data_IF_870002991236
#
_entry.id   IF_870002991236
#
_cell.length_a   1.000
_cell.length_b   1.000
_cell.length_c   1.000
_cell.angle_alpha   90.00
_cell.angle_beta   90.00
_cell.angle_gamma   90.00
#
_symmetry.space_group_name_H-M   'P 1'
#
loop_
_entity.id
_entity.type
_entity.pdbx_description
1 polymer ?
#
# COMPACT_ATOMS: atom_id res chain seq x y z
N UNK A 1 -27.15 -73.89 -12.70
CA UNK A 1 -26.11 -74.20 -11.56
C UNK A 1 -24.61 -73.97 -11.66
N UNK A 2 -23.81 -73.81 -10.69
CA UNK A 2 -23.66 -72.97 -9.52
C UNK A 2 -23.51 -71.73 -9.62
N UNK A 3 -22.86 -71.29 -8.85
CA UNK A 3 -22.42 -71.02 -7.38
C UNK A 3 -22.76 -69.63 -6.68
N UNK A 4 -21.85 -69.19 -5.88
CA UNK A 4 -21.57 -67.95 -5.19
C UNK A 4 -19.97 -67.27 -5.67
N UNK A 5 -20.09 -66.31 -4.89
CA UNK A 5 -19.13 -65.56 -4.21
C UNK A 5 -19.48 -63.65 -3.83
N UNK A 6 -19.67 -62.81 -2.43
CA UNK A 6 -19.25 -61.78 -2.77
C UNK A 6 -18.38 -61.29 -1.18
N UNK A 7 -18.80 -60.29 -0.41
CA UNK A 7 -19.14 -58.46 -1.01
C UNK A 7 -17.71 -57.62 -1.53
N UNK A 8 -18.24 -56.57 -1.35
CA UNK A 8 -17.85 -55.49 -0.72
C UNK A 8 -17.27 -54.24 -1.08
N UNK A 9 -17.69 -52.58 -1.12
CA UNK A 9 -16.59 -51.15 -0.93
C UNK A 9 -16.23 -51.20 -2.35
N UNK A 10 -16.03 -49.75 -2.52
CA UNK A 10 -16.70 -48.49 -1.61
C UNK A 10 -17.85 -47.73 -2.62
N UNK A 11 -18.60 -47.20 -1.74
CA UNK A 11 -19.19 -45.75 -2.07
C UNK A 11 -18.20 -44.56 -2.43
N UNK A 12 -18.10 -43.85 -3.49
CA UNK A 12 -18.13 -42.43 -3.28
C UNK A 12 -18.73 -41.42 -3.94
N UNK A 13 -19.63 -40.54 -3.15
CA UNK A 13 -20.42 -39.95 -3.80
C UNK A 13 -20.11 -37.92 -4.17
N UNK A 14 -19.86 -37.86 -5.18
CA UNK A 14 -19.26 -36.64 -5.52
C UNK A 14 -20.42 -35.51 -5.54
N UNK A 15 -20.34 -34.73 -4.65
CA UNK A 15 -21.15 -33.99 -3.80
C UNK A 15 -20.67 -32.40 -3.90
N UNK A 16 -21.55 -31.51 -4.58
CA UNK A 16 -21.52 -30.15 -4.97
C UNK A 16 -19.97 -29.04 -4.50
N UNK A 17 -20.53 -28.16 -5.90
CA UNK A 17 -19.64 -27.26 -5.04
C UNK A 17 -19.95 -25.63 -6.31
N UNK A 18 -21.42 -25.09 -5.99
CA UNK A 18 -21.98 -24.07 -6.65
C UNK A 18 -21.13 -23.09 -6.23
N UNK A 19 -19.52 -22.47 -7.21
CA UNK A 19 -19.03 -21.02 -6.99
C UNK A 19 -19.80 -19.94 -7.23
N UNK A 20 -20.42 -19.44 -6.41
CA UNK A 20 -20.72 -18.26 -6.57
C UNK A 20 -19.77 -17.20 -6.51
N UNK A 21 -19.67 -16.71 -7.65
CA UNK A 21 -18.25 -15.48 -8.02
C UNK A 21 -19.14 -13.95 -7.63
N UNK A 22 -19.29 -13.87 -5.95
CA UNK A 22 -19.16 -12.62 -6.24
C UNK A 22 -17.40 -11.84 -6.03
N UNK A 23 -17.95 -10.35 -6.81
CA UNK A 23 -16.95 -9.20 -7.42
C UNK A 23 -16.42 -8.60 -6.19
N UNK A 24 -15.54 -8.90 -5.86
CA UNK A 24 -14.54 -8.01 -4.81
C UNK A 24 -14.21 -6.75 -4.71
N UNK A 25 -14.79 -5.76 -4.28
CA UNK A 25 -15.29 -4.31 -4.41
C UNK A 25 -13.62 -4.28 -3.70
N UNK A 26 -12.57 -4.33 -3.98
CA UNK A 26 -11.49 -3.77 -3.18
C UNK A 26 -11.72 -2.00 -2.96
N UNK A 27 -11.72 -1.78 -1.85
CA UNK A 27 -11.97 -0.61 -1.40
C UNK A 27 -10.70 -0.05 -1.40
N UNK A 28 -10.45 1.45 -1.83
CA UNK A 28 -9.05 1.73 -1.23
C UNK A 28 -8.60 1.72 -0.27
N UNK A 29 -7.38 1.07 -0.22
CA UNK A 29 -6.53 1.04 1.48
C UNK A 29 -6.36 2.71 1.45
N UNK A 30 -7.38 3.52 2.09
CA UNK A 30 -6.38 4.46 2.67
C UNK A 30 -6.43 3.91 4.12
N UNK A 31 -4.63 4.52 4.05
CA UNK A 31 -4.29 3.93 5.65
C UNK A 31 -4.52 5.28 6.56
N UNK A 32 -5.23 4.19 7.62
CA UNK A 32 -5.59 5.63 9.04
C UNK A 32 -3.93 6.82 8.81
N UNK A 33 -4.65 7.47 9.53
CA UNK A 33 -3.56 8.72 9.24
C UNK A 33 -2.67 8.37 10.93
N UNK A 34 -1.62 8.45 10.29
CA UNK A 34 -0.10 8.08 11.45
C UNK A 34 -0.05 8.74 12.12
N UNK A 35 -0.79 8.47 13.43
CA UNK A 35 -0.82 9.76 14.38
C UNK A 35 0.64 9.93 15.27
N UNK A 36 0.47 10.98 15.22
CA UNK A 36 2.06 11.44 15.77
C UNK A 36 2.91 12.47 14.81
N UNK A 37 4.22 12.45 15.31
CA UNK A 37 5.33 12.81 14.44
C UNK A 37 5.66 12.62 13.76
N UNK A 38 6.14 12.51 12.35
CA UNK A 38 6.78 11.79 11.41
C UNK A 38 7.79 13.12 10.52
N UNK A 39 8.64 12.07 10.23
CA UNK A 39 10.42 12.51 9.20
C UNK A 39 10.35 12.30 7.76
N UNK A 40 10.02 12.77 6.55
CA UNK A 40 10.05 11.74 5.59
C UNK A 40 11.91 11.81 5.64
N UNK A 41 12.15 11.24 5.02
CA UNK A 41 13.22 10.97 5.06
C UNK A 41 13.89 10.03 3.40
N UNK A 42 14.55 10.82 2.64
CA UNK A 42 14.68 10.26 1.23
C UNK A 42 16.09 9.74 1.38
N UNK A 43 16.70 8.39 0.61
CA UNK A 43 17.97 8.15 0.47
C UNK A 43 18.24 8.84 -0.72
N UNK A 44 19.33 9.25 -1.11
CA UNK A 44 20.04 9.95 -2.17
C UNK A 44 20.56 8.78 -2.98
N UNK A 45 20.50 8.45 -4.52
CA UNK A 45 20.78 7.13 -5.37
C UNK A 45 21.98 6.76 -5.21
N UNK A 46 22.84 8.23 -5.24
CA UNK A 46 24.32 8.36 -5.85
C UNK A 46 25.18 7.71 -4.65
N UNK A 47 25.15 8.72 -3.43
CA UNK A 47 25.74 8.86 -2.21
C UNK A 47 24.91 7.58 -1.11
N UNK A 48 23.99 7.00 -1.27
CA UNK A 48 23.40 6.23 -0.39
C UNK A 48 22.63 6.60 0.81
N UNK A 49 23.06 8.13 0.73
CA UNK A 49 23.05 8.65 2.53
C UNK A 49 21.57 9.12 2.28
N UNK A 50 20.90 9.01 3.57
CA UNK A 50 19.80 9.28 4.11
C UNK A 50 19.17 10.88 4.66
N UNK A 51 18.34 11.76 3.45
CA UNK A 51 18.52 12.80 3.91
C UNK A 51 16.82 13.47 4.02
N UNK A 52 16.99 14.08 5.06
CA UNK A 52 15.34 15.15 5.97
C UNK A 52 14.93 15.48 4.63
N UNK A 53 13.70 15.65 3.91
CA UNK A 53 13.12 16.55 3.36
C UNK A 53 11.65 16.75 4.08
N UNK A 54 11.73 17.04 4.98
CA UNK A 54 11.35 17.51 6.29
C UNK A 54 10.07 16.79 7.30
N UNK A 55 9.49 17.82 8.10
CA UNK A 55 8.47 17.16 9.50
C UNK A 55 7.54 17.06 9.27
N UNK A 56 6.64 16.42 9.25
CA UNK A 56 4.53 16.37 8.94
C UNK A 56 3.94 15.81 10.47
N UNK A 57 2.84 16.14 10.91
CA UNK A 57 2.30 15.40 11.87
C UNK A 57 1.39 15.18 11.29
N UNK A 58 0.43 13.80 11.27
CA UNK A 58 -0.77 12.69 10.97
C UNK A 58 -0.28 12.76 9.33
N UNK A 59 0.20 11.87 8.85
CA UNK A 59 0.92 12.09 7.41
C UNK A 59 -0.15 11.20 6.52
N UNK A 60 -0.37 11.71 5.58
CA UNK A 60 -0.95 11.21 4.76
C UNK A 60 0.03 11.04 3.04
N UNK A 61 -0.15 9.65 3.02
CA UNK A 61 0.53 9.45 1.22
C UNK A 61 -0.44 9.46 0.20
N UNK A 62 -0.16 10.86 -0.86
CA UNK A 62 -1.03 10.84 -1.76
C UNK A 62 -0.25 11.17 -2.90
N UNK A 63 -1.01 10.28 -4.23
CA UNK A 63 -0.62 10.17 -5.63
C UNK A 63 -1.39 11.30 -6.10
N UNK A 64 -0.07 12.27 -6.72
CA UNK A 64 -1.13 13.35 -7.94
C UNK A 64 -0.69 12.67 -9.15
N UNK A 65 -1.70 13.28 -9.78
CA UNK A 65 -1.92 12.86 -11.43
C UNK A 65 -0.08 12.97 -12.10
N UNK A 66 0.17 12.09 -13.29
CA UNK A 66 1.08 12.30 -13.34
C UNK A 66 1.68 14.32 -14.46
N UNK A 67 0.51 14.23 -14.89
CA UNK A 67 0.35 15.84 -15.56
C UNK A 67 0.28 16.93 -14.51
N UNK A 68 0.75 16.45 -13.22
CA UNK A 68 0.52 17.33 -11.97
C UNK A 68 1.78 17.64 -12.00
N UNK A 69 2.62 19.10 -11.90
CA UNK A 69 3.91 19.46 -11.95
C UNK A 69 4.28 19.29 -10.19
N UNK A 70 4.94 18.76 -9.44
CA UNK A 70 5.38 18.12 -8.11
C UNK A 70 6.31 19.14 -7.92
N UNK A 71 6.19 20.08 -6.79
CA UNK A 71 6.77 21.50 -5.90
C UNK A 71 8.33 20.79 -6.53
N UNK A 72 9.42 21.06 -7.73
CA UNK A 72 10.83 20.95 -7.96
C UNK A 72 11.09 19.98 -9.50
N UNK A 73 9.99 20.30 -10.28
CA UNK A 73 9.89 20.04 -12.00
C UNK A 73 10.14 18.73 -12.12
N UNK A 74 10.08 17.69 -11.21
CA UNK A 74 9.87 16.35 -11.86
C UNK A 74 8.60 15.52 -11.81
N UNK A 75 8.68 14.65 -13.09
CA UNK A 75 7.62 13.85 -13.50
C UNK A 75 6.71 12.78 -12.19
N UNK A 76 5.25 12.94 -12.40
CA UNK A 76 4.86 11.91 -11.89
C UNK A 76 5.50 11.46 -10.08
N UNK A 77 5.16 12.56 -9.02
CA UNK A 77 5.59 12.11 -7.70
C UNK A 77 4.68 12.02 -6.56
N UNK A 78 4.53 10.81 -5.32
CA UNK A 78 3.53 11.09 -4.33
C UNK A 78 3.85 12.41 -3.32
N UNK A 79 3.01 12.47 -2.50
CA UNK A 79 3.42 14.03 -1.98
C UNK A 79 2.92 13.68 -0.64
N UNK A 80 3.60 13.82 0.47
CA UNK A 80 3.36 13.59 2.12
C UNK A 80 2.27 14.81 2.52
N UNK A 81 1.04 14.85 2.84
CA UNK A 81 0.48 15.79 3.56
C UNK A 81 0.32 15.54 4.84
N UNK A 82 0.07 16.76 5.45
CA UNK A 82 -0.13 16.25 6.38
C UNK A 82 -0.01 17.98 7.47
N UNK A 83 0.16 18.24 9.24
CA UNK A 83 0.41 19.13 9.91
C UNK A 83 2.11 19.66 9.80
N UNK A 84 2.52 20.59 9.16
CA UNK A 84 3.98 20.84 9.65
C UNK A 84 4.07 21.57 10.89
N UNK A 85 5.61 21.58 11.30
CA UNK A 85 6.52 21.31 12.83
C UNK A 85 5.31 23.24 13.25
N UNK A 86 5.05 24.01 12.68
CA UNK A 86 4.52 25.24 12.98
C UNK A 86 2.94 25.20 12.82
N UNK A 87 2.25 24.07 13.15
CA UNK A 87 0.73 23.82 12.44
C UNK A 87 -0.11 24.17 11.59
N UNK A 88 1.13 24.48 10.64
CA UNK A 88 0.06 24.67 9.26
C UNK A 88 -0.12 23.26 8.35
N UNK A 89 -0.73 23.58 7.28
CA UNK A 89 -0.72 22.46 6.09
C UNK A 89 0.57 22.70 5.58
N UNK A 90 1.26 21.37 5.67
CA UNK A 90 2.10 21.11 4.65
C UNK A 90 1.88 19.61 3.46
N UNK A 91 2.50 19.84 2.28
CA UNK A 91 2.78 18.66 1.51
C UNK A 91 4.33 18.90 1.29
N UNK A 92 4.73 17.79 1.32
CA UNK A 92 6.36 17.15 1.22
C UNK A 92 6.63 16.55 -0.33
N UNK A 93 7.25 16.43 -0.99
CA UNK A 93 7.54 15.58 -2.38
C UNK A 93 8.07 14.47 -1.67
N UNK A 94 7.73 13.26 -2.46
CA UNK A 94 8.45 11.95 -2.62
C UNK A 94 8.43 11.73 -3.64
N UNK A 95 10.03 12.36 -4.12
CA UNK A 95 10.29 12.10 -5.48
C UNK A 95 10.13 10.70 -5.96
N UNK A 96 9.63 9.67 -6.77
CA UNK A 96 9.63 8.85 -7.64
C UNK A 96 11.40 8.00 -7.75
N UNK A 97 11.99 8.86 -7.89
CA UNK A 97 13.43 8.20 -8.67
C UNK A 97 14.15 8.05 -6.85
N UNK A 98 14.01 8.14 -5.93
CA UNK A 98 14.58 7.57 -4.50
C UNK A 98 13.64 7.14 -3.64
N UNK A 99 14.15 6.01 -2.76
CA UNK A 99 14.11 5.70 -1.55
C UNK A 99 13.43 6.51 -1.06
N UNK A 100 12.32 7.05 -0.35
CA UNK A 100 11.81 7.79 0.83
C UNK A 100 10.97 6.73 2.22
N UNK A 101 11.15 7.18 2.99
CA UNK A 101 10.31 6.28 4.13
C UNK A 101 10.05 7.78 4.83
N UNK A 102 8.69 6.79 5.85
CA UNK A 102 8.39 8.11 7.08
C UNK A 102 9.06 7.14 8.30
N UNK A 103 9.94 8.41 9.05
CA UNK A 103 10.06 7.86 10.60
C UNK A 103 9.55 8.61 11.36
N UNK A 104 9.07 7.71 12.43
CA UNK A 104 8.76 8.28 13.41
C UNK A 104 9.58 9.49 14.46
N UNK A 105 9.23 10.35 15.73
CA UNK A 105 9.93 10.93 15.94
C UNK A 105 9.15 11.45 17.58
#
# INVERSE_FOLDING_TARGET
MPRHLPPRIATLAALLLTGTVTPLVAAPAAAEPMKGRYELRCQDPQTRQWTVAGQVTDPEIVEQPASQPSSGGKAGGRVVRGTGADGKPVALPMPSDRTCMLSAR
#
